data_IF_842232657110
#
_entry.id   IF_842232657110
#
_cell.length_a   1.000
_cell.length_b   1.000
_cell.length_c   1.000
_cell.angle_alpha   90.00
_cell.angle_beta   90.00
_cell.angle_gamma   90.00
#
_symmetry.space_group_name_H-M   'P 1'
#
loop_
_entity.id
_entity.type
_entity.pdbx_description
1 polymer ?
#
# COMPACT_ATOMS: atom_id res chain seq x y z
N UNK A 1 -4.34 -5.56 68.48
CA UNK A 1 -5.10 -4.79 67.77
C UNK A 1 -4.27 -4.42 66.73
N UNK A 2 -4.56 -4.32 65.60
CA UNK A 2 -4.21 -3.38 64.38
C UNK A 2 -4.38 -2.96 63.05
N UNK A 3 -4.44 -1.28 63.23
CA UNK A 3 -4.90 -0.86 62.38
C UNK A 3 -4.71 -0.60 60.81
N UNK A 4 -4.77 -1.12 60.05
CA UNK A 4 -4.60 -0.85 58.43
C UNK A 4 -4.81 0.90 58.01
N UNK A 5 -4.03 1.45 57.66
CA UNK A 5 -4.19 2.52 57.42
C UNK A 5 -4.79 2.42 55.38
N UNK A 6 -5.41 2.57 54.80
CA UNK A 6 -5.72 2.51 53.57
C UNK A 6 -5.50 3.97 53.03
N UNK A 7 -4.65 4.30 52.30
CA UNK A 7 -4.34 5.43 51.59
C UNK A 7 -5.08 5.46 50.44
N UNK A 8 -5.94 6.24 49.97
CA UNK A 8 -6.99 6.70 48.99
C UNK A 8 -6.12 7.17 47.98
N UNK A 9 -5.17 6.77 46.75
CA UNK A 9 -5.20 6.91 45.71
C UNK A 9 -6.46 7.84 45.10
N UNK A 10 -6.35 9.11 44.75
CA UNK A 10 -6.65 10.18 43.83
C UNK A 10 -7.04 10.30 42.69
N UNK A 11 -8.02 9.54 41.96
CA UNK A 11 -7.72 9.32 40.53
C UNK A 11 -8.19 11.07 40.02
N UNK A 12 -7.23 11.67 39.62
CA UNK A 12 -7.71 12.76 38.90
C UNK A 12 -7.31 12.69 37.65
N UNK A 13 -9.07 12.29 36.82
CA UNK A 13 -9.66 13.25 35.79
C UNK A 13 -8.86 12.78 34.37
N UNK A 14 -9.73 11.81 34.07
CA UNK A 14 -9.88 11.48 32.67
C UNK A 14 -9.94 12.62 31.56
N UNK A 15 -9.41 13.33 30.87
CA UNK A 15 -10.06 14.22 29.55
C UNK A 15 -10.50 13.16 28.88
N UNK A 16 -11.97 13.46 28.78
CA UNK A 16 -12.50 12.45 27.40
C UNK A 16 -12.27 12.52 26.31
N UNK A 17 -11.21 11.61 25.71
CA UNK A 17 -11.48 12.03 24.20
C UNK A 17 -12.64 11.72 23.88
N UNK A 18 -13.76 12.46 23.32
CA UNK A 18 -15.18 12.28 22.97
C UNK A 18 -15.00 12.10 21.54
N UNK A 19 -15.48 10.59 21.51
CA UNK A 19 -15.44 10.09 19.84
C UNK A 19 -16.11 11.30 19.09
N UNK A 20 -16.10 10.53 17.35
CA UNK A 20 -16.75 11.50 16.29
C UNK A 20 -18.00 11.65 16.50
N UNK A 21 -18.40 12.68 15.88
CA UNK A 21 -20.20 13.44 15.49
C UNK A 21 -20.29 12.27 14.54
N UNK A 22 -21.83 12.62 14.47
CA UNK A 22 -23.01 11.65 13.45
C UNK A 22 -22.18 12.17 11.81
N UNK A 23 -21.66 13.32 12.07
CA UNK A 23 -21.58 14.00 11.02
C UNK A 23 -19.82 13.50 10.08
N UNK A 24 -18.67 12.38 10.38
CA UNK A 24 -17.89 12.35 10.70
C UNK A 24 -16.86 13.44 10.47
N UNK A 25 -17.00 14.53 11.04
CA UNK A 25 -16.23 15.69 11.40
C UNK A 25 -14.79 15.22 12.55
N UNK A 26 -14.11 15.89 12.46
CA UNK A 26 -13.05 16.01 12.99
C UNK A 26 -13.19 17.00 14.69
N UNK A 27 -13.80 16.08 15.85
CA UNK A 27 -14.31 17.62 16.97
C UNK A 27 -12.71 17.34 17.60
N UNK A 28 -12.01 18.80 17.43
CA UNK A 28 -10.92 19.46 18.12
C UNK A 28 -11.31 19.45 18.98
N UNK A 29 -9.94 19.74 20.01
CA UNK A 29 -10.79 20.58 21.70
C UNK A 29 -11.26 21.82 21.20
N UNK A 30 -11.79 22.17 21.89
CA UNK A 30 -12.50 23.78 21.59
C UNK A 30 -11.23 24.67 21.77
N UNK A 31 -9.96 24.51 22.69
CA UNK A 31 -8.65 25.15 22.38
C UNK A 31 -7.99 25.51 20.86
N UNK A 32 -8.02 24.46 20.10
CA UNK A 32 -7.23 24.51 18.66
C UNK A 32 -8.21 25.40 17.87
N UNK A 33 -6.93 26.32 17.16
CA UNK A 33 -7.32 27.18 16.34
C UNK A 33 -7.84 26.35 14.89
N UNK A 34 -9.11 26.72 14.41
CA UNK A 34 -9.96 26.13 13.20
C UNK A 34 -8.38 26.98 12.16
N UNK A 35 -7.99 25.91 11.61
CA UNK A 35 -7.21 25.59 10.23
C UNK A 35 -7.59 25.04 8.83
N UNK A 36 -7.06 25.57 7.63
CA UNK A 36 -6.51 24.46 6.73
C UNK A 36 -4.91 23.99 6.20
N UNK A 37 -5.09 22.76 5.64
CA UNK A 37 -4.08 22.98 5.38
C UNK A 37 -2.99 23.90 4.24
N UNK A 38 -3.74 24.71 3.65
CA UNK A 38 -3.04 25.58 3.09
C UNK A 38 -2.77 26.75 3.67
N UNK A 39 -3.33 27.19 4.72
CA UNK A 39 -2.94 28.40 5.89
C UNK A 39 -1.99 27.68 6.97
N UNK A 40 -2.05 26.32 7.15
CA UNK A 40 -0.73 25.56 7.87
C UNK A 40 0.87 26.04 7.28
N UNK A 41 0.69 25.68 5.69
CA UNK A 41 1.64 25.98 4.69
C UNK A 41 1.74 25.77 3.60
N UNK A 42 3.16 26.11 2.75
CA UNK A 42 3.15 26.16 1.43
C UNK A 42 2.88 24.52 1.09
N UNK A 43 1.66 24.41 -0.23
CA UNK A 43 1.82 23.20 -1.08
C UNK A 43 1.57 23.28 -2.42
N UNK A 44 2.47 22.48 -2.97
CA UNK A 44 3.19 22.90 -4.36
C UNK A 44 2.66 21.27 -5.13
N UNK A 45 2.96 21.34 -6.41
CA UNK A 45 2.95 19.96 -7.41
C UNK A 45 4.38 20.28 -7.63
N UNK A 46 4.67 18.98 -8.10
CA UNK A 46 6.05 18.67 -8.47
C UNK A 46 6.39 19.24 -9.58
N UNK A 47 7.35 18.94 -10.54
CA UNK A 47 7.57 19.41 -11.51
C UNK A 47 7.09 18.72 -12.66
N UNK A 48 6.61 18.60 -14.01
CA UNK A 48 6.05 17.79 -15.08
C UNK A 48 7.29 17.53 -15.48
N UNK A 49 6.95 16.22 -15.87
CA UNK A 49 8.18 15.22 -16.76
C UNK A 49 7.97 15.70 -17.95
N UNK A 50 9.03 15.85 -18.89
CA UNK A 50 8.70 15.93 -20.62
C UNK A 50 10.21 15.57 -21.06
N UNK A 51 10.05 14.55 -22.40
CA UNK A 51 10.92 14.26 -23.17
C UNK A 51 12.45 15.12 -23.23
N UNK A 52 11.84 16.49 -23.06
CA UNK A 52 13.33 17.51 -23.49
C UNK A 52 13.59 17.87 -22.19
N UNK A 53 13.37 17.51 -20.69
CA UNK A 53 14.51 17.26 -19.86
C UNK A 53 14.92 16.29 -19.43
N UNK A 54 14.96 15.02 -20.40
CA UNK A 54 16.01 14.31 -20.26
C UNK A 54 17.36 14.08 -20.62
N UNK A 55 17.72 15.24 -20.93
CA UNK A 55 19.08 15.40 -21.30
C UNK A 55 19.33 17.02 -21.21
N UNK A 56 20.50 17.34 -20.82
CA UNK A 56 20.73 19.06 -20.84
C UNK A 56 22.27 19.25 -20.13
N UNK A 57 22.21 20.35 -19.99
CA UNK A 57 23.93 20.19 -18.95
C UNK A 57 23.82 19.84 -17.23
N UNK A 58 22.43 20.52 -16.65
CA UNK A 58 22.00 20.70 -15.54
C UNK A 58 21.38 19.83 -15.21
N UNK A 59 21.80 18.58 -15.06
CA UNK A 59 20.72 17.34 -14.54
C UNK A 59 21.10 16.94 -13.30
N UNK A 60 19.77 17.41 -12.26
CA UNK A 60 19.68 17.08 -11.45
C UNK A 60 18.56 15.72 -11.04
N UNK A 61 19.10 15.02 -9.42
CA UNK A 61 18.32 14.28 -9.33
C UNK A 61 16.84 14.41 -8.56
N UNK A 62 15.93 13.37 -9.02
CA UNK A 62 14.47 14.32 -8.76
C UNK A 62 13.75 12.99 -7.49
N UNK A 63 12.94 12.85 -7.03
CA UNK A 63 11.72 12.15 -6.46
C UNK A 63 10.92 12.04 -7.06
N UNK A 64 10.16 10.51 -7.39
CA UNK A 64 8.78 10.05 -7.71
C UNK A 64 8.19 9.89 -6.53
N UNK A 65 6.87 9.02 -7.31
CA UNK A 65 6.32 7.57 -6.14
C UNK A 65 6.56 6.75 -6.12
N UNK A 66 7.89 6.30 -6.91
CA UNK A 66 8.25 4.90 -6.49
C UNK A 66 9.15 5.43 -5.20
N UNK A 67 9.63 6.21 -4.81
CA UNK A 67 10.86 6.84 -3.80
C UNK A 67 9.93 6.86 -2.60
N UNK A 68 8.45 7.43 -2.33
CA UNK A 68 8.23 7.63 -1.22
C UNK A 68 7.12 6.86 -0.75
N UNK A 69 7.87 6.06 0.33
CA UNK A 69 7.18 5.26 1.35
C UNK A 69 6.12 5.61 2.04
N UNK A 70 5.19 5.52 3.12
CA UNK A 70 5.07 5.78 4.35
C UNK A 70 5.88 6.05 5.04
N UNK A 71 5.93 7.66 5.79
CA UNK A 71 6.87 7.83 6.65
C UNK A 71 8.41 7.49 6.50
N UNK A 72 8.83 6.84 4.85
CA UNK A 72 10.10 6.52 4.62
C UNK A 72 10.21 7.08 3.08
N UNK A 73 11.61 7.79 2.63
CA UNK A 73 11.73 7.91 1.63
C UNK A 73 13.15 7.00 1.36
N UNK A 74 12.91 6.08 -0.03
CA UNK A 74 14.34 5.56 -0.49
C UNK A 74 14.60 6.05 -1.86
N UNK A 75 15.85 6.68 -1.79
CA UNK A 75 16.97 6.57 -2.49
C UNK A 75 17.80 5.67 -3.09
N UNK A 76 17.86 4.60 -3.39
CA UNK A 76 17.87 3.52 -3.88
C UNK A 76 17.97 3.79 -5.33
N UNK A 77 16.96 3.97 -5.96
CA UNK A 77 16.47 4.30 -7.52
C UNK A 77 16.07 5.58 -7.15
N UNK A 78 17.41 6.13 -8.04
CA UNK A 78 17.14 8.03 -7.99
C UNK A 78 16.86 7.79 -9.68
N UNK A 79 16.58 8.88 -10.32
CA UNK A 79 16.71 9.25 -11.58
C UNK A 79 16.92 10.82 -12.22
N UNK A 80 17.62 10.96 -13.15
CA UNK A 80 18.14 12.91 -12.65
C UNK A 80 17.18 13.26 -14.34
N UNK A 81 17.11 14.48 -14.30
CA UNK A 81 16.39 15.09 -15.06
C UNK A 81 17.19 16.88 -15.45
N UNK A 82 17.09 17.27 -16.49
CA UNK A 82 17.66 18.74 -16.74
C UNK A 82 16.90 19.63 -16.02
N UNK A 83 16.96 20.65 -15.56
CA UNK A 83 16.53 21.38 -14.93
C UNK A 83 17.05 23.06 -15.39
N UNK A 84 16.63 24.10 -15.48
CA UNK A 84 16.63 25.65 -15.46
C UNK A 84 17.57 26.00 -13.80
N UNK A 85 18.16 26.62 -14.03
CA UNK A 85 18.81 26.79 -12.17
C UNK A 85 17.75 27.32 -11.48
N UNK A 86 16.59 28.48 -11.83
CA UNK A 86 15.75 29.15 -11.34
C UNK A 86 14.74 28.09 -10.74
N UNK A 87 14.23 27.39 -11.95
CA UNK A 87 13.38 26.40 -11.89
C UNK A 87 13.60 25.29 -10.77
N UNK A 88 14.85 24.50 -10.76
CA UNK A 88 15.19 23.59 -9.36
C UNK A 88 15.25 24.56 -8.63
N UNK A 89 15.58 25.93 -8.13
CA UNK A 89 15.28 26.42 -6.90
C UNK A 89 13.51 26.20 -6.35
N UNK A 90 12.79 25.89 -6.66
CA UNK A 90 11.32 26.00 -6.73
C UNK A 90 11.07 24.72 -6.13
N UNK A 91 11.54 23.68 -7.16
CA UNK A 91 10.91 22.13 -6.73
C UNK A 91 12.49 21.57 -5.86
N UNK A 92 13.49 22.31 -5.49
CA UNK A 92 14.13 21.98 -4.28
C UNK A 92 13.33 21.49 -2.99
N UNK A 93 13.97 20.42 -2.73
CA UNK A 93 13.25 19.78 -1.31
C UNK A 93 14.33 20.57 -0.23
N UNK A 94 13.88 20.66 1.45
CA UNK A 94 14.45 20.95 2.49
C UNK A 94 14.15 19.89 3.64
N UNK A 95 14.65 19.94 4.58
CA UNK A 95 14.46 19.21 5.41
C UNK A 95 13.05 19.37 6.02
N UNK A 96 12.32 18.90 6.38
CA UNK A 96 10.91 18.78 6.92
C UNK A 96 9.53 18.85 5.84
N UNK A 97 9.94 18.97 4.69
CA UNK A 97 9.06 18.96 3.95
C UNK A 97 8.42 17.60 3.46
N UNK A 98 6.99 17.50 3.64
CA UNK A 98 5.94 16.15 3.68
C UNK A 98 5.90 16.17 2.10
N UNK A 99 6.07 15.33 1.64
CA UNK A 99 5.98 14.66 0.35
C UNK A 99 4.68 13.78 0.09
N UNK A 100 3.97 13.90 -0.44
CA UNK A 100 2.46 12.48 -0.69
C UNK A 100 1.98 12.86 -1.98
N UNK A 101 1.92 11.24 -2.11
CA UNK A 101 1.48 10.13 -3.28
C UNK A 101 0.55 10.85 -3.99
N UNK A 102 0.64 11.20 -5.47
CA UNK A 102 0.11 11.72 -6.06
C UNK A 102 -0.19 10.44 -7.29
N UNK A 103 -1.66 10.06 -8.20
CA UNK A 103 -1.18 9.01 -9.23
C UNK A 103 -1.50 7.76 -8.94
N UNK A 104 -1.48 7.25 -7.60
CA UNK A 104 -1.26 5.78 -7.50
C UNK A 104 -3.09 4.74 -7.30
N UNK A 105 -3.14 4.27 -7.02
CA UNK A 105 -4.50 3.75 -6.70
C UNK A 105 -5.20 4.11 -5.79
N UNK A 106 -6.48 4.11 -5.62
CA UNK A 106 -7.06 4.96 -4.43
C UNK A 106 -6.88 4.89 -2.82
N UNK A 107 -6.55 3.55 -2.76
CA UNK A 107 -6.14 3.19 -1.08
C UNK A 107 -4.80 3.95 -0.97
N UNK A 108 -3.76 3.94 -1.85
CA UNK A 108 -2.24 5.02 -1.57
C UNK A 108 -2.16 6.17 -2.01
N UNK A 109 -3.30 6.72 -2.63
CA UNK A 109 -3.15 8.29 -2.64
C UNK A 109 -2.99 9.12 -1.41
N UNK A 110 -2.22 9.85 -1.58
CA UNK A 110 -2.05 10.75 -0.41
C UNK A 110 -1.34 10.44 0.41
N UNK A 111 -0.73 8.98 0.64
CA UNK A 111 0.83 8.53 1.65
C UNK A 111 1.94 9.54 1.48
N UNK A 112 2.37 9.67 2.90
CA UNK A 112 2.58 10.87 3.36
C UNK A 112 4.55 10.14 3.57
N UNK A 113 5.72 11.06 3.45
CA UNK A 113 6.61 10.74 4.30
C UNK A 113 7.37 12.09 4.21
N UNK A 114 7.71 12.39 5.30
CA UNK A 114 9.01 13.38 5.74
C UNK A 114 10.37 13.09 5.01
N UNK A 115 10.90 14.19 3.87
CA UNK A 115 11.87 14.76 3.57
C UNK A 115 13.07 15.05 4.57
N UNK A 116 13.90 14.06 5.26
CA UNK A 116 14.39 14.16 6.54
C UNK A 116 16.40 14.48 5.74
N UNK A 117 16.70 14.59 4.65
CA UNK A 117 18.04 14.89 3.56
C UNK A 117 18.47 13.56 3.73
N UNK A 118 17.71 12.74 2.97
CA UNK A 118 18.12 11.50 2.62
C UNK A 118 19.15 11.47 1.28
N UNK A 119 18.98 12.96 0.44
CA UNK A 119 19.58 13.19 -0.86
C UNK A 119 19.39 14.89 -0.82
N UNK A 120 20.70 15.72 -0.47
CA UNK A 120 20.56 16.94 -1.05
C UNK A 120 21.93 17.49 -1.84
N UNK A 121 21.40 18.07 -3.34
CA UNK A 121 20.62 18.64 -3.72
C UNK A 121 19.55 17.57 -4.43
N UNK A 122 18.44 17.64 -4.28
CA UNK A 122 17.02 16.69 -4.89
C UNK A 122 16.06 17.39 -5.13
N UNK A 123 14.78 17.06 -5.98
CA UNK A 123 13.98 17.95 -6.75
C UNK A 123 13.03 16.69 -6.57
N UNK A 124 11.59 17.23 -7.17
CA UNK A 124 10.70 16.39 -6.81
C UNK A 124 9.63 16.17 -8.05
N UNK A 125 8.91 15.67 -9.08
CA UNK A 125 8.06 15.81 -9.63
C UNK A 125 6.47 15.63 -9.60
N UNK A 126 5.76 15.86 -10.40
CA UNK A 126 4.14 16.29 -10.49
C UNK A 126 3.46 14.76 -9.81
N UNK A 127 4.12 14.01 -9.71
CA UNK A 127 3.91 12.54 -9.27
C UNK A 127 3.71 12.59 -7.63
N UNK A 128 4.39 13.94 -6.97
CA UNK A 128 4.18 14.26 -5.88
C UNK A 128 3.64 15.32 -5.38
N UNK A 129 3.01 15.58 -4.39
CA UNK A 129 2.50 16.96 -3.80
C UNK A 129 3.36 17.69 -2.90
N UNK A 130 4.02 18.31 -2.31
CA UNK A 130 4.92 18.84 -1.61
C UNK A 130 3.98 19.98 -0.58
N UNK A 131 3.92 19.11 0.60
CA UNK A 131 3.52 20.12 2.00
C UNK A 131 4.83 20.96 2.48
N UNK A 132 4.94 22.13 2.65
CA UNK A 132 6.11 22.74 3.62
C UNK A 132 5.52 23.60 4.68
N UNK A 133 6.01 23.20 5.92
CA UNK A 133 5.30 23.71 7.16
C UNK A 133 5.78 25.27 6.95
N UNK A 134 4.52 26.15 7.55
CA UNK A 134 4.90 27.81 8.33
C UNK A 134 5.11 27.67 9.46
N UNK A 135 6.00 28.50 9.81
CA UNK A 135 6.47 28.73 10.96
C UNK A 135 5.54 28.42 12.76
N UNK A 136 4.44 28.18 11.90
CA UNK A 136 3.69 28.01 13.37
C UNK A 136 3.01 26.22 13.12
N UNK A 137 3.99 25.75 12.47
CA UNK A 137 3.55 23.90 12.63
C UNK A 137 4.59 23.76 12.90
N UNK A 138 4.68 22.38 13.05
CA UNK A 138 6.07 21.64 13.60
C UNK A 138 5.55 20.27 12.32
N UNK A 139 6.96 20.53 11.57
CA UNK A 139 6.87 19.10 10.53
C UNK A 139 6.31 17.96 10.96
N UNK A 140 6.96 17.17 12.40
CA UNK A 140 6.45 16.02 12.73
C UNK A 140 4.99 15.97 12.90
N UNK A 141 4.26 16.78 13.72
CA UNK A 141 3.31 16.69 14.07
C UNK A 141 2.17 17.19 12.50
N UNK A 142 2.75 17.63 11.13
CA UNK A 142 1.65 17.89 10.15
C UNK A 142 1.96 16.58 9.43
N UNK A 143 2.78 15.72 9.44
CA UNK A 143 3.32 14.27 9.13
C UNK A 143 2.07 13.25 9.90
N UNK A 144 2.11 13.28 10.85
CA UNK A 144 1.25 12.45 11.63
C UNK A 144 -0.44 12.79 11.47
N UNK A 145 -0.62 14.23 11.21
CA UNK A 145 -2.05 14.63 10.95
C UNK A 145 -2.26 13.86 9.32
N UNK A 146 -1.54 13.97 8.31
CA UNK A 146 -1.60 13.30 6.95
C UNK A 146 -1.34 12.04 6.78
N UNK A 147 -0.82 11.12 8.39
CA UNK A 147 -0.94 9.85 8.28
C UNK A 147 -2.15 9.45 8.56
N UNK A 148 -2.81 10.45 9.82
CA UNK A 148 -4.13 10.09 10.05
C UNK A 148 -5.68 9.96 8.72
N UNK A 149 -5.15 11.33 7.80
CA UNK A 149 -5.60 11.28 6.70
C UNK A 149 -5.67 10.49 5.34
N UNK A 150 -4.34 9.84 5.23
CA UNK A 150 -4.33 8.38 5.06
C UNK A 150 -5.19 7.28 5.05
N UNK A 151 -4.93 7.03 6.35
CA UNK A 151 -5.38 6.30 7.35
C UNK A 151 -7.06 5.76 7.57
N UNK A 152 -7.83 7.23 8.19
CA UNK A 152 -9.01 7.42 7.84
C UNK A 152 -9.32 7.12 6.71
N UNK A 153 -9.21 7.53 5.42
CA UNK A 153 -10.06 7.53 4.18
C UNK A 153 -10.31 8.69 4.14
N UNK A 154 -9.80 10.08 4.54
CA UNK A 154 -10.20 11.80 4.11
C UNK A 154 -9.64 11.78 2.97
N UNK A 155 -8.29 11.47 2.43
CA UNK A 155 -7.68 11.54 1.13
C UNK A 155 -8.21 10.87 0.25
N UNK A 156 -8.46 9.81 0.70
CA UNK A 156 -9.62 8.88 -0.37
C UNK A 156 -11.09 9.55 -0.91
N UNK A 157 -11.38 9.89 0.03
CA UNK A 157 -12.55 10.71 -0.10
C UNK A 157 -12.43 12.13 -0.94
N UNK A 158 -11.60 12.31 -0.82
CA UNK A 158 -11.36 13.86 -2.00
C UNK A 158 -10.40 13.65 -3.15
N UNK A 159 -9.98 12.28 -3.36
CA UNK A 159 -9.44 11.75 -4.35
C UNK A 159 -10.85 11.96 -5.30
N UNK A 160 -10.07 11.80 -6.92
CA UNK A 160 -10.40 12.15 -7.82
C UNK A 160 -9.67 11.07 -9.26
N UNK A 161 -10.50 10.26 -9.07
CA UNK A 161 -9.74 9.42 -10.35
C UNK A 161 -9.81 9.81 -12.16
N UNK A 162 -9.08 9.92 -12.23
CA UNK A 162 -8.87 9.76 -14.18
C UNK A 162 -7.28 8.86 -14.41
N UNK A 163 -7.98 8.25 -15.37
CA UNK A 163 -7.55 7.07 -16.72
C UNK A 163 -6.60 6.03 -15.40
N UNK A 164 -7.72 5.54 -14.66
CA UNK A 164 -7.01 4.51 -13.40
C UNK A 164 -6.12 5.09 -12.22
N UNK A 165 -5.57 6.14 -12.31
CA UNK A 165 -4.66 6.94 -10.98
C UNK A 165 -5.86 8.15 -10.83
N UNK A 166 -5.22 7.61 -8.81
CA UNK A 166 -6.21 8.90 -8.16
C UNK A 166 -5.39 10.12 -7.62
N UNK A 167 -6.12 11.00 -8.11
CA UNK A 167 -5.21 12.17 -7.29
C UNK A 167 -5.85 13.07 -6.43
N UNK A 168 -4.64 13.51 -5.70
CA UNK A 168 -5.33 14.15 -4.42
C UNK A 168 -5.95 15.80 -5.01
N UNK A 169 -5.21 16.23 -6.03
CA UNK A 169 -4.78 17.64 -6.40
C UNK A 169 -4.63 18.65 -5.10
N UNK A 170 -4.02 19.49 -5.72
CA UNK A 170 -3.27 20.75 -4.92
C UNK A 170 -4.30 21.59 -3.81
N UNK A 171 -5.10 22.19 -4.81
CA UNK A 171 -6.35 22.86 -4.30
C UNK A 171 -7.51 22.03 -3.26
N UNK A 172 -7.43 20.58 -3.76
CA UNK A 172 -8.65 20.31 -2.51
C UNK A 172 -7.51 19.41 -1.53
N UNK A 173 -6.28 19.67 -1.38
CA UNK A 173 -5.31 18.79 -0.53
C UNK A 173 -5.24 20.50 0.55
N UNK A 174 -4.85 21.62 -0.46
CA UNK A 174 -4.82 22.65 0.44
C UNK A 174 -6.49 23.11 1.25
N UNK A 175 -6.98 22.90 0.42
CA UNK A 175 -8.45 23.32 1.40
C UNK A 175 -9.20 22.23 3.07
N UNK A 176 -8.07 20.90 2.59
CA UNK A 176 -8.33 19.80 3.82
C UNK A 176 -8.54 21.03 4.87
N UNK A 177 -9.38 20.58 6.34
CA UNK A 177 -9.36 21.18 7.71
C UNK A 177 -7.43 20.75 8.27
N UNK A 178 -7.49 21.85 9.42
CA UNK A 178 -5.89 21.06 9.78
C UNK A 178 -5.82 21.50 11.05
N UNK A 179 -5.59 20.83 12.04
CA UNK A 179 -5.89 20.54 13.47
C UNK A 179 -4.45 22.05 13.94
N UNK A 180 -4.33 22.84 14.47
CA UNK A 180 -3.24 23.65 14.75
C UNK A 180 -3.84 23.84 16.12
N UNK A 181 -2.84 23.12 16.98
CA UNK A 181 -2.75 23.63 18.33
C UNK A 181 -1.56 24.28 18.34
N UNK A 182 -1.04 25.14 19.98
CA UNK A 182 0.03 25.22 20.34
C UNK A 182 1.24 24.94 19.87
N UNK A 183 2.02 25.52 19.67
CA UNK A 183 3.41 24.81 18.84
C UNK A 183 4.05 23.89 19.57
N UNK A 184 3.79 24.42 21.26
CA UNK A 184 4.54 23.56 22.12
C UNK A 184 4.07 22.36 22.56
N UNK A 185 2.42 21.77 22.59
CA UNK A 185 1.53 21.13 22.30
C UNK A 185 2.22 20.17 20.87
N UNK A 186 2.16 20.47 19.70
CA UNK A 186 2.30 19.70 18.65
C UNK A 186 3.83 19.32 18.58
N UNK A 187 4.95 19.52 18.92
CA UNK A 187 6.37 19.28 19.73
C UNK A 187 6.13 17.78 20.52
N UNK A 188 5.19 18.16 21.58
CA UNK A 188 4.83 17.22 22.60
C UNK A 188 3.83 16.06 21.85
N UNK A 189 3.16 16.22 21.03
CA UNK A 189 2.49 15.09 20.51
C UNK A 189 3.44 14.39 19.58
N UNK A 190 4.04 15.06 18.40
CA UNK A 190 5.06 14.36 17.80
C UNK A 190 5.87 13.70 18.18
N UNK A 191 6.58 14.27 19.40
CA UNK A 191 7.74 13.43 20.15
C UNK A 191 7.13 12.04 20.88
N UNK A 192 5.73 12.17 21.68
CA UNK A 192 5.02 11.07 22.20
C UNK A 192 4.84 9.89 20.93
N UNK A 193 4.58 10.61 19.99
CA UNK A 193 4.06 9.66 19.07
C UNK A 193 5.22 8.93 18.63
N UNK A 194 6.40 9.58 17.82
CA UNK A 194 7.54 9.05 17.06
C UNK A 194 8.48 7.98 18.49
N UNK A 195 8.40 8.31 20.15
CA UNK A 195 8.58 7.47 20.84
C UNK A 195 7.82 5.84 20.80
N UNK A 196 6.67 5.98 20.52
CA UNK A 196 5.31 4.94 20.59
C UNK A 196 5.93 4.27 18.85
N UNK A 197 5.80 5.04 17.82
CA UNK A 197 6.63 4.82 16.55
C UNK A 197 7.73 3.43 16.61
N UNK A 198 8.49 4.14 16.79
CA UNK A 198 10.17 3.75 17.31
C UNK A 198 10.16 2.24 17.80
N UNK A 199 9.28 2.34 19.31
CA UNK A 199 9.16 1.32 20.09
C UNK A 199 8.08 -0.15 18.80
N UNK A 200 7.40 0.16 18.03
CA UNK A 200 6.38 -0.28 17.67
C UNK A 200 7.21 -1.21 16.35
N UNK A 201 7.92 -0.63 15.67
CA UNK A 201 8.97 -0.79 14.54
C UNK A 201 10.02 -1.48 15.25
N UNK A 202 10.78 -1.31 16.51
CA UNK A 202 11.62 -2.31 17.24
C UNK A 202 10.77 -3.54 16.99
N UNK A 203 9.64 -3.73 18.47
CA UNK A 203 9.29 -4.60 18.47
C UNK A 203 8.95 -5.42 17.17
N UNK A 204 8.13 -5.30 15.96
CA UNK A 204 8.41 -5.15 14.68
C UNK A 204 9.42 -6.38 13.87
N UNK A 205 10.81 -5.70 14.11
CA UNK A 205 11.80 -6.16 13.35
C UNK A 205 12.31 -7.25 14.52
N UNK A 206 11.97 -7.27 15.70
CA UNK A 206 12.46 -8.40 16.30
C UNK A 206 11.41 -9.82 16.09
N UNK A 207 10.37 -9.84 15.91
CA UNK A 207 9.53 -10.46 15.73
C UNK A 207 9.52 -10.99 14.49
N UNK A 208 10.59 -10.13 13.30
CA UNK A 208 10.80 -10.86 11.81
C UNK A 208 11.64 -11.43 11.96
N UNK A 209 12.77 -11.26 13.12
CA UNK A 209 14.14 -11.82 13.24
C UNK A 209 14.06 -13.37 14.06
N UNK A 210 13.04 -13.28 15.04
CA UNK A 210 12.71 -14.85 15.31
C UNK A 210 11.85 -15.64 14.40
N UNK A 211 11.09 -15.49 13.41
CA UNK A 211 10.50 -15.78 12.54
C UNK A 211 11.67 -16.60 11.52
N UNK A 212 12.35 -15.64 11.14
CA UNK A 212 13.51 -15.98 10.31
C UNK A 212 14.40 -16.70 11.00
N UNK A 213 14.78 -17.07 12.02
CA UNK A 213 15.24 -18.10 13.23
C UNK A 213 14.65 -19.42 13.36
N UNK A 214 13.35 -19.21 13.68
CA UNK A 214 12.73 -20.39 13.18
C UNK A 214 12.64 -21.15 11.95
N UNK A 215 12.67 -20.21 11.16
CA UNK A 215 12.52 -20.93 9.45
C UNK A 215 13.87 -21.73 9.48
N UNK A 216 14.60 -20.69 9.96
CA UNK A 216 16.20 -21.71 9.69
C UNK A 216 16.60 -23.00 10.70
N UNK A 217 16.10 -22.56 11.56
CA UNK A 217 15.97 -24.15 13.15
C UNK A 217 15.30 -25.02 12.39
N UNK A 218 14.25 -24.67 11.80
CA UNK A 218 13.49 -26.22 11.52
C UNK A 218 13.72 -26.47 10.53
N UNK A 219 14.30 -25.93 9.05
CA UNK A 219 15.24 -26.38 8.26
C UNK A 219 16.35 -27.44 8.80
N UNK A 220 16.98 -26.74 9.63
CA UNK A 220 18.29 -27.62 10.33
C UNK A 220 17.76 -28.92 10.75
N UNK A 221 16.80 -29.29 11.53
CA UNK A 221 16.47 -29.93 12.30
C UNK A 221 15.60 -30.92 11.38
N UNK A 222 15.27 -30.47 10.05
CA UNK A 222 14.69 -31.04 9.85
C UNK A 222 15.78 -32.31 8.69
N UNK A 223 16.72 -31.74 8.35
CA UNK A 223 17.62 -32.14 7.32
C UNK A 223 18.77 -32.94 8.18
N UNK A 224 18.96 -32.71 10.09
CA UNK A 224 19.43 -33.53 10.82
C UNK A 224 18.52 -34.78 11.21
N UNK A 225 17.14 -34.57 10.95
CA UNK A 225 16.45 -35.80 11.23
C UNK A 225 15.84 -36.63 10.34
N UNK A 226 16.38 -36.19 8.75
CA UNK A 226 16.43 -37.13 7.36
C UNK A 226 17.73 -37.45 7.09
N UNK A 227 19.09 -36.98 7.80
CA UNK A 227 20.25 -37.56 7.84
C UNK A 227 19.97 -38.79 8.88
N UNK A 228 19.22 -39.08 9.59
CA UNK A 228 19.08 -40.15 10.72
C UNK A 228 20.30 -39.58 11.82
N UNK A 229 20.86 -38.71 11.87
CA UNK A 229 21.83 -38.35 12.87
C UNK A 229 21.15 -37.78 14.68
N UNK A 230 19.82 -37.36 14.54
CA UNK A 230 19.08 -37.04 15.29
C UNK A 230 18.57 -38.67 16.72
N UNK A 231 18.54 -39.50 15.23
CA UNK A 231 17.76 -40.45 15.80
C UNK A 231 18.96 -41.56 16.09
N UNK A 232 20.13 -41.10 16.29
CA UNK A 232 21.35 -41.74 16.54
C UNK A 232 22.14 -41.77 17.83
N UNK A 233 21.16 -40.58 18.09
CA UNK A 233 21.94 -39.55 19.33
C UNK A 233 20.90 -39.83 20.53
N UNK A 234 19.39 -40.22 19.81
CA UNK A 234 18.53 -40.71 21.06
C UNK A 234 18.40 -42.09 21.32
N UNK A 235 19.72 -42.73 21.29
CA UNK A 235 19.73 -44.15 21.25
C UNK A 235 19.99 -44.59 22.58
N UNK A 236 19.59 -43.43 23.88
CA UNK A 236 19.49 -43.81 25.03
C UNK A 236 18.10 -44.48 25.31
N UNK A 237 17.37 -45.27 25.29
CA UNK A 237 16.06 -45.94 25.97
C UNK A 237 15.02 -45.39 25.01
N UNK A 238 14.76 -47.01 24.19
CA UNK A 238 13.45 -47.20 24.04
C UNK A 238 11.98 -45.72 23.29
N UNK A 239 11.43 -46.17 22.24
CA UNK A 239 10.83 -45.65 21.72
C UNK A 239 10.81 -44.78 20.17
N UNK A 240 11.68 -44.59 20.34
CA UNK A 240 11.89 -43.39 18.62
C UNK A 240 11.23 -43.76 17.51
N UNK A 241 10.78 -45.01 17.43
CA UNK A 241 9.99 -45.40 16.25
C UNK A 241 8.57 -45.48 16.33
N UNK A 242 8.09 -45.53 17.49
CA UNK A 242 6.95 -45.82 17.91
C UNK A 242 6.61 -44.13 18.42
N UNK A 243 7.40 -42.90 18.90
CA UNK A 243 7.29 -41.95 19.06
C UNK A 243 7.20 -41.40 17.44
N UNK A 244 7.68 -41.68 16.69
CA UNK A 244 7.92 -41.57 15.05
C UNK A 244 6.43 -41.49 14.43
N UNK A 245 6.14 -42.90 14.49
CA UNK A 245 4.67 -43.46 13.76
C UNK A 245 3.31 -42.83 15.04
N UNK A 246 3.60 -42.30 15.98
CA UNK A 246 2.23 -41.52 16.77
C UNK A 246 2.91 -39.93 15.92
N UNK A 247 4.00 -39.49 15.99
CA UNK A 247 4.24 -38.66 14.97
C UNK A 247 3.33 -38.04 13.66
N UNK A 248 3.57 -39.29 12.94
CA UNK A 248 3.20 -39.40 11.62
C UNK A 248 1.73 -39.60 11.87
N UNK A 249 0.96 -40.40 12.82
CA UNK A 249 -0.26 -40.16 12.87
C UNK A 249 -0.70 -38.91 13.59
N UNK A 250 -0.12 -38.09 14.05
CA UNK A 250 -0.63 -36.83 14.84
C UNK A 250 -0.59 -35.48 13.62
N UNK A 251 0.65 -35.90 13.12
CA UNK A 251 0.40 -34.97 11.27
C UNK A 251 -0.56 -35.20 10.30
N UNK A 252 -0.98 -36.49 10.16
CA UNK A 252 -1.83 -37.03 10.09
C UNK A 252 -3.62 -36.70 10.03
N UNK A 253 -3.50 -37.00 11.70
CA UNK A 253 -4.64 -36.37 12.33
C UNK A 253 -4.75 -34.79 12.68
N UNK A 254 -4.17 -33.86 12.32
CA UNK A 254 -4.25 -32.44 12.10
C UNK A 254 -5.13 -31.87 11.09
N UNK A 255 -5.95 -31.35 10.98
CA UNK A 255 -6.85 -30.74 10.39
C UNK A 255 -5.57 -30.03 9.39
N UNK A 256 -5.49 -30.52 7.86
CA UNK A 256 -4.63 -30.33 6.92
C UNK A 256 -4.98 -29.40 7.08
N UNK A 257 -3.72 -28.02 7.05
CA UNK A 257 -4.24 -27.03 6.56
C UNK A 257 -4.95 -26.47 5.75
N UNK A 258 -6.23 -25.82 5.33
CA UNK A 258 -6.92 -25.67 4.08
C UNK A 258 -5.73 -25.50 3.34
N UNK A 259 -5.55 -26.19 2.38
CA UNK A 259 -5.03 -25.68 1.06
C UNK A 259 -6.09 -25.21 1.02
N UNK A 260 -6.36 -23.48 1.00
CA UNK A 260 -6.74 -23.05 -0.55
C UNK A 260 -6.20 -23.58 -1.66
N UNK A 261 -6.83 -25.02 -2.23
CA UNK A 261 -6.89 -25.77 -3.10
C UNK A 261 -7.06 -24.16 -3.81
N UNK A 262 -5.84 -23.78 -4.42
CA UNK A 262 -6.12 -23.18 -5.86
C UNK A 262 -6.76 -24.46 -6.43
N UNK A 263 -8.51 -23.96 -6.78
CA UNK A 263 -9.08 -24.86 -7.42
C UNK A 263 -8.43 -24.01 -9.09
N UNK A 264 -8.01 -25.93 -10.03
CA UNK A 264 -8.36 -24.88 -11.32
C UNK A 264 -9.36 -24.99 -11.77
N UNK A 265 -10.18 -23.62 -11.24
CA UNK A 265 -11.17 -22.99 -11.35
C UNK A 265 -11.82 -22.79 -12.68
N UNK A 266 -11.00 -24.17 -13.56
CA UNK A 266 -11.53 -23.96 -14.76
C UNK A 266 -13.18 -24.40 -15.06
N UNK A 267 -13.69 -24.40 -13.76
CA UNK A 267 -15.20 -24.61 -14.13
C UNK A 267 -16.35 -23.53 -14.25
N UNK A 268 -16.73 -23.22 -15.22
CA UNK A 268 -17.39 -22.33 -15.66
C UNK A 268 -18.87 -22.40 -14.67
N UNK A 269 -19.51 -21.65 -14.50
CA UNK A 269 -21.07 -21.39 -13.82
C UNK A 269 -21.58 -21.76 -14.98
N UNK A 270 -22.85 -22.70 -14.14
CA UNK A 270 -24.14 -23.08 -14.86
C UNK A 270 -24.19 -22.29 -15.74
N UNK A 271 -24.07 -21.73 -17.52
CA UNK A 271 -24.72 -20.49 -17.92
C UNK A 271 -23.63 -19.84 -18.68
N UNK A 272 -22.14 -20.23 -18.05
CA UNK A 272 -20.93 -18.83 -18.69
C UNK A 272 -20.65 -19.96 -19.70
N UNK A 273 -19.84 -18.91 -21.07
CA UNK A 273 -19.57 -20.05 -21.93
C UNK A 273 -18.17 -19.86 -21.81
N UNK A 274 -16.92 -20.53 -22.70
CA UNK A 274 -15.56 -19.53 -22.78
C UNK A 274 -15.78 -18.58 -23.78
N UNK A 275 -14.46 -17.84 -23.66
CA UNK A 275 -14.35 -16.55 -24.34
C UNK A 275 -14.11 -16.81 -26.27
N UNK A 276 -13.52 -18.53 -26.30
CA UNK A 276 -13.03 -18.88 -27.52
C UNK A 276 -15.30 -19.38 -28.19
N UNK A 277 -15.71 -19.92 -27.24
CA UNK A 277 -16.93 -20.01 -27.52
C UNK A 277 -18.42 -18.92 -27.89
N UNK A 278 -17.97 -17.48 -27.07
CA UNK A 278 -18.35 -16.28 -27.42
C UNK A 278 -17.99 -15.82 -28.93
N UNK A 279 -16.68 -16.00 -29.13
CA UNK A 279 -16.07 -15.80 -30.00
C UNK A 279 -16.73 -16.29 -31.80
N UNK A 280 -17.03 -17.66 -31.51
CA UNK A 280 -17.52 -18.71 -32.68
C UNK A 280 -18.66 -17.86 -33.39
N UNK A 281 -18.43 -17.48 -34.61
CA UNK A 281 -19.55 -16.93 -35.56
C UNK A 281 -19.69 -15.29 -35.46
N UNK A 282 -18.63 -14.54 -34.58
CA UNK A 282 -18.90 -13.14 -34.78
C UNK A 282 -17.46 -12.84 -35.56
N UNK A 283 -18.00 -12.27 -36.57
CA UNK A 283 -16.96 -11.86 -38.18
C UNK A 283 -16.46 -10.20 -37.94
N UNK A 284 -16.87 -9.51 -36.32
CA UNK A 284 -16.50 -8.07 -36.38
C UNK A 284 -15.67 -8.39 -35.01
N UNK A 285 -14.16 -7.72 -34.79
CA UNK A 285 -13.87 -7.27 -33.67
C UNK A 285 -14.70 -7.08 -32.39
N UNK A 286 -14.74 -7.27 -31.18
CA UNK A 286 -15.94 -7.34 -30.24
C UNK A 286 -14.74 -6.72 -29.19
N UNK A 287 -15.23 -5.95 -28.74
CA UNK A 287 -14.51 -4.97 -27.22
C UNK A 287 -14.04 -5.97 -25.78
N UNK A 288 -13.88 -5.85 -25.24
CA UNK A 288 -13.56 -6.71 -23.53
C UNK A 288 -14.59 -6.76 -22.68
N UNK A 289 -15.25 -5.81 -22.69
CA UNK A 289 -16.97 -5.37 -22.17
C UNK A 289 -17.73 -6.20 -22.73
N UNK A 290 -18.02 -5.90 -24.05
CA UNK A 290 -19.00 -6.76 -24.90
C UNK A 290 -18.55 -8.10 -25.11
N UNK A 291 -17.53 -8.72 -24.59
CA UNK A 291 -16.62 -10.05 -24.99
C UNK A 291 -17.23 -10.57 -23.44
N UNK A 292 -16.92 -10.04 -22.43
CA UNK A 292 -17.43 -10.46 -20.88
C UNK A 292 -19.00 -10.59 -20.63
N UNK A 293 -19.85 -9.84 -21.41
CA UNK A 293 -21.21 -9.94 -21.37
C UNK A 293 -21.91 -11.16 -21.91
N UNK A 294 -21.19 -11.26 -23.26
CA UNK A 294 -21.03 -12.72 -24.32
C UNK A 294 -20.79 -14.08 -23.92
N UNK A 295 -19.97 -13.62 -22.69
CA UNK A 295 -19.39 -15.03 -21.87
C UNK A 295 -20.66 -15.63 -20.79
N UNK A 296 -21.53 -14.58 -20.36
CA UNK A 296 -22.59 -14.80 -19.18
C UNK A 296 -22.36 -13.87 -18.36
N UNK A 297 -21.46 -13.14 -17.94
CA UNK A 297 -21.00 -12.79 -16.86
C UNK A 297 -22.26 -11.31 -16.78
N UNK A 298 -22.84 -11.38 -15.49
CA UNK A 298 -23.67 -10.03 -15.34
C UNK A 298 -22.73 -8.64 -14.93
N UNK A 299 -23.36 -7.63 -15.61
CA UNK A 299 -22.67 -6.69 -14.88
C UNK A 299 -22.52 -6.38 -13.51
N UNK A 300 -22.93 -6.22 -12.72
CA UNK A 300 -22.60 -6.59 -11.04
C UNK A 300 -21.77 -7.12 -10.94
N UNK A 301 -21.24 -8.13 -11.87
CA UNK A 301 -19.95 -9.25 -11.09
C UNK A 301 -19.25 -8.89 -10.21
N UNK A 302 -18.89 -9.73 -9.33
CA UNK A 302 -17.82 -9.36 -7.97
C UNK A 302 -16.53 -9.55 -8.84
N UNK A 303 -15.34 -9.27 -7.80
CA UNK A 303 -13.92 -9.51 -8.21
C UNK A 303 -13.64 -10.62 -8.48
N UNK A 304 -13.96 -11.86 -7.83
CA UNK A 304 -13.74 -13.43 -8.20
C UNK A 304 -14.34 -13.52 -9.72
N UNK A 305 -15.59 -13.04 -9.85
CA UNK A 305 -16.14 -13.78 -11.48
C UNK A 305 -15.30 -12.64 -12.36
N UNK A 306 -14.86 -11.86 -12.25
CA UNK A 306 -13.91 -10.34 -13.56
C UNK A 306 -12.87 -11.17 -13.38
N UNK A 307 -11.92 -11.88 -12.65
CA UNK A 307 -10.56 -12.82 -12.33
C UNK A 307 -11.08 -13.81 -13.23
N UNK A 308 -11.77 -14.65 -13.03
CA UNK A 308 -11.84 -15.78 -13.68
C UNK A 308 -12.35 -15.26 -15.39
N UNK A 309 -12.75 -14.44 -15.71
CA UNK A 309 -13.16 -14.01 -17.25
C UNK A 309 -11.74 -13.97 -18.10
N UNK A 310 -10.96 -13.15 -16.95
CA UNK A 310 -9.50 -12.49 -17.24
C UNK A 310 -8.59 -14.16 -17.43
N UNK A 311 -8.94 -14.76 -16.52
CA UNK A 311 -7.91 -15.84 -16.86
C UNK A 311 -8.45 -16.63 -18.23
N UNK A 312 -9.61 -17.00 -18.30
CA UNK A 312 -9.67 -17.74 -19.96
C UNK A 312 -9.28 -16.70 -20.53
N UNK A 313 -9.59 -15.69 -20.75
CA UNK A 313 -9.37 -14.64 -21.90
C UNK A 313 -7.72 -14.79 -22.30
N UNK A 314 -6.82 -14.61 -20.72
CA UNK A 314 -5.41 -14.66 -21.17
C UNK A 314 -4.86 -16.31 -21.68
N UNK A 315 -5.73 -17.28 -21.21
CA UNK A 315 -5.90 -18.59 -21.81
C UNK A 315 -5.95 -19.07 -22.80
N UNK A 316 -6.87 -18.85 -23.74
CA UNK A 316 -7.32 -18.37 -24.97
C UNK A 316 -6.09 -17.52 -25.80
N UNK A 317 -5.84 -16.70 -25.63
CA UNK A 317 -4.87 -15.82 -25.96
C UNK A 317 -3.62 -16.54 -26.14
N UNK A 318 -2.77 -17.33 -25.01
CA UNK A 318 -1.46 -18.28 -24.70
C UNK A 318 -1.81 -19.32 -25.61
N UNK A 319 -3.63 -19.96 -25.59
CA UNK A 319 -3.42 -21.17 -26.50
C UNK A 319 -3.52 -20.90 -28.11
N UNK A 320 -3.83 -19.19 -28.95
CA UNK A 320 -3.65 -19.02 -30.16
C UNK A 320 -4.79 -19.47 -30.04
N UNK A 321 -5.71 -19.51 -29.64
CA UNK A 321 -7.23 -19.47 -29.79
C UNK A 321 -8.08 -18.37 -30.29
N UNK A 322 -7.53 -17.45 -29.67
CA UNK A 322 -8.01 -15.77 -30.39
C UNK A 322 -6.75 -14.80 -30.30
N UNK A 323 -6.79 -13.91 -31.18
CA UNK A 323 -6.35 -12.84 -31.83
C UNK A 323 -6.77 -11.29 -30.10
N UNK A 324 -5.64 -10.50 -29.95
CA UNK A 324 -5.96 -9.08 -29.46
C UNK A 324 -5.24 -8.32 -30.42
N UNK A 325 -5.98 -7.59 -30.90
CA UNK A 325 -5.92 -6.68 -31.84
C UNK A 325 -6.29 -5.06 -31.19
N UNK A 326 -5.17 -3.87 -31.36
CA UNK A 326 -5.84 -2.64 -30.37
C UNK A 326 -5.94 -1.59 -31.94
N UNK A 327 -7.16 -1.21 -31.33
CA UNK A 327 -8.06 -0.20 -32.04
C UNK A 327 -8.64 0.99 -31.47
N UNK A 328 -8.55 2.39 -32.05
CA UNK A 328 -9.03 3.47 -31.65
C UNK A 328 -8.31 3.50 -30.00
N UNK A 329 -7.64 2.72 -29.62
CA UNK A 329 -6.65 3.10 -27.86
C UNK A 329 -7.45 1.77 -27.24
N UNK A 330 -8.04 1.03 -27.70
CA UNK A 330 -8.70 0.03 -26.62
C UNK A 330 -8.79 -1.69 -27.75
N UNK A 331 -8.32 -2.45 -26.44
CA UNK A 331 -8.41 -3.89 -26.99
C UNK A 331 -9.60 -4.57 -27.86
N UNK A 332 -9.48 -4.93 -28.88
CA UNK A 332 -10.50 -5.80 -29.43
C UNK A 332 -9.90 -7.43 -29.61
N UNK A 333 -11.27 -8.06 -29.54
CA UNK A 333 -11.04 -9.80 -30.02
C UNK A 333 -11.25 -10.35 -31.06
N UNK A 334 -10.50 -10.95 -31.51
CA UNK A 334 -11.09 -11.83 -32.77
C UNK A 334 -11.08 -13.31 -32.30
N UNK A 335 -11.20 -14.26 -32.73
CA UNK A 335 -11.28 -15.61 -33.16
C UNK A 335 -10.14 -15.83 -34.32
N UNK A 336 -8.82 -16.99 -33.47
CA UNK A 336 -7.96 -16.94 -34.47
C UNK A 336 -8.93 -18.35 -35.73
N UNK A 337 -8.55 -17.88 -36.83
CA UNK A 337 -9.40 -18.95 -38.12
C UNK A 337 -8.50 -20.19 -38.39
N UNK A 338 -8.78 -21.37 -37.94
CA UNK A 338 -8.34 -22.04 -37.95
C UNK A 338 -8.44 -22.28 -39.79
N UNK A 339 -7.41 -22.91 -40.11
CA UNK A 339 -7.24 -23.38 -41.68
C UNK A 339 -7.97 -24.68 -41.69
N UNK A 340 -9.06 -24.69 -42.51
CA UNK A 340 -10.24 -25.62 -42.69
C UNK A 340 -10.16 -25.18 -43.79
N UNK A 341 -10.03 -26.40 -45.13
CA UNK A 341 -9.50 -26.63 -46.09
C UNK A 341 -10.54 -26.61 -47.20
#
# INVERSE_FOLDING_TARGET
MAKQTRTRVERNSTATVRGRNSSGNLETPLEWKKSTVGAAGDVSAGRQRSPKNHYGENMQPYLRVANVFEDRISVDDIMTMHFEQKEFETYRLRHGDILLNEGQSLELVGRPAMFRNELDPVAFTNSLVRFRASGAVEPEYALLVFRHYLHSGVFRSIAKITTNLAHLGVSRFAALPFPLPPIDQQRDIARISREHLDNIERIRNEASRVESLLGALKKALRKEALAGKLARQISGETDVLTSLSAYEALLAAQPKPSRRRSKPRTSLMKGQIPVSQALKGVDKPIDGQKLFYLCGYPEDSSTDLIEQFFLDLRTQLQAGSILRLERDGHDVFVPQKGEAE
#
